data_IF_299807736880
#
_entry.id   IF_299807736880
#
_cell.length_a   1.000
_cell.length_b   1.000
_cell.length_c   1.000
_cell.angle_alpha   90.00
_cell.angle_beta   90.00
_cell.angle_gamma   90.00
#
_symmetry.space_group_name_H-M   'P 1'
#
loop_
_entity.id
_entity.type
_entity.pdbx_description
1 polymer ?
#
# COMPACT_ATOMS: atom_id res chain seq x y z
N UNK A 1 -12.59 11.59 -21.02
CA UNK A 1 -11.62 12.13 -20.38
C UNK A 1 -10.30 11.50 -20.40
N UNK A 2 -9.50 12.41 -21.76
CA UNK A 2 -8.19 12.10 -22.87
C UNK A 2 -7.10 11.46 -21.63
N UNK A 3 -6.52 10.62 -21.28
CA UNK A 3 -5.07 10.25 -21.04
C UNK A 3 -4.51 10.64 -21.70
N UNK A 4 -3.53 11.07 -20.46
CA UNK A 4 -2.33 11.94 -20.68
C UNK A 4 -0.94 11.09 -20.14
N UNK A 5 0.37 11.52 -20.66
CA UNK A 5 1.73 11.31 -20.22
C UNK A 5 2.16 12.52 -19.60
N UNK A 6 2.56 12.08 -18.05
CA UNK A 6 3.46 13.30 -17.04
C UNK A 6 4.91 12.76 -16.73
N UNK A 7 6.06 13.63 -16.87
CA UNK A 7 7.35 12.80 -16.91
C UNK A 7 7.70 13.49 -16.01
N UNK A 8 8.54 12.46 -15.15
CA UNK A 8 10.15 13.35 -14.24
C UNK A 8 11.26 12.19 -14.54
N UNK A 9 12.31 12.69 -13.86
CA UNK A 9 13.71 12.39 -14.55
C UNK A 9 13.63 10.72 -14.30
N UNK A 10 13.09 9.77 -13.73
CA UNK A 10 13.21 8.51 -13.23
C UNK A 10 11.92 8.12 -13.26
N UNK A 11 10.56 8.57 -13.58
CA UNK A 11 9.24 7.96 -13.89
C UNK A 11 8.51 8.83 -15.07
N UNK A 12 7.70 8.08 -15.65
CA UNK A 12 6.20 8.55 -16.32
C UNK A 12 5.20 7.88 -15.91
N UNK A 13 4.16 9.09 -15.81
CA UNK A 13 3.36 8.52 -15.17
C UNK A 13 2.23 8.84 -16.49
N UNK A 14 1.22 7.68 -15.92
CA UNK A 14 0.02 7.60 -17.02
C UNK A 14 -1.02 7.70 -16.37
N UNK A 15 -2.14 8.74 -16.51
CA UNK A 15 -3.18 9.66 -16.16
C UNK A 15 -4.55 9.88 -16.73
N UNK A 16 -5.60 10.25 -16.24
CA UNK A 16 -6.38 11.13 -16.77
C UNK A 16 -6.59 12.46 -16.15
N UNK A 17 -6.34 13.68 -17.50
CA UNK A 17 -6.11 14.99 -17.66
C UNK A 17 -6.59 15.92 -16.31
N UNK A 18 -7.60 15.10 -15.48
CA UNK A 18 -8.02 15.87 -14.39
C UNK A 18 -7.53 15.38 -13.04
N UNK A 19 -6.22 14.63 -13.30
CA UNK A 19 -5.56 14.43 -12.46
C UNK A 19 -4.01 14.96 -12.19
N UNK A 20 -4.01 16.02 -12.55
CA UNK A 20 -2.58 16.05 -13.45
C UNK A 20 -1.69 16.95 -12.61
N UNK A 21 -2.80 18.36 -11.76
CA UNK A 21 -1.76 18.84 -10.30
C UNK A 21 -1.55 17.54 -9.31
N UNK A 22 -2.49 16.08 -9.37
CA UNK A 22 -2.07 15.60 -7.93
C UNK A 22 -0.95 14.74 -8.45
N UNK A 23 -1.10 14.47 -9.89
CA UNK A 23 0.52 13.32 -10.36
C UNK A 23 1.65 13.91 -10.27
N UNK A 24 1.57 15.48 -10.29
CA UNK A 24 2.98 16.10 -10.32
C UNK A 24 3.62 15.69 -8.85
N UNK A 25 2.82 15.93 -7.69
CA UNK A 25 3.28 16.27 -6.35
C UNK A 25 3.23 14.62 -5.85
N UNK A 26 3.02 13.34 -6.87
CA UNK A 26 2.99 11.74 -6.69
C UNK A 26 4.16 11.51 -7.08
N UNK A 27 4.98 12.41 -8.40
CA UNK A 27 5.99 12.09 -8.84
C UNK A 27 6.93 12.99 -8.31
N UNK A 28 7.11 13.71 -7.60
CA UNK A 28 7.98 14.15 -6.66
C UNK A 28 8.54 13.66 -5.09
N UNK A 29 7.19 13.45 -5.06
CA UNK A 29 7.13 12.09 -3.47
C UNK A 29 7.98 11.10 -4.12
N UNK A 30 7.86 10.79 -4.85
CA UNK A 30 8.69 9.24 -5.64
C UNK A 30 10.18 9.42 -5.99
N UNK A 31 10.29 10.98 -6.37
CA UNK A 31 11.76 11.27 -6.75
C UNK A 31 12.66 11.42 -5.35
N UNK A 32 11.84 11.89 -4.13
CA UNK A 32 12.37 12.13 -2.65
C UNK A 32 12.30 10.83 -2.59
N UNK A 33 11.09 9.81 -2.56
CA UNK A 33 11.68 8.34 -1.83
C UNK A 33 13.08 7.21 -2.75
N UNK A 34 12.76 7.96 -4.15
CA UNK A 34 14.40 7.05 -5.07
C UNK A 34 15.13 7.48 -4.18
N UNK A 35 15.77 8.78 -4.31
CA UNK A 35 16.71 9.41 -3.88
C UNK A 35 17.19 8.40 -2.24
N UNK A 36 16.05 8.63 -1.49
CA UNK A 36 16.74 7.80 0.16
C UNK A 36 17.03 6.45 -0.14
N UNK A 37 16.03 5.94 -0.79
CA UNK A 37 16.18 4.53 -1.23
C UNK A 37 17.25 3.63 -2.17
N UNK A 38 17.92 4.66 -2.59
CA UNK A 38 18.96 4.09 -3.37
C UNK A 38 20.40 3.89 -2.62
N UNK A 39 20.53 4.56 -2.00
CA UNK A 39 21.53 4.00 -0.48
C UNK A 39 21.39 2.55 -0.48
N UNK A 40 20.04 1.91 0.06
CA UNK A 40 19.61 0.53 0.32
C UNK A 40 19.55 -0.55 -0.54
N UNK A 41 19.12 -0.21 -1.61
CA UNK A 41 18.35 -0.78 -2.57
C UNK A 41 18.99 -0.60 -4.10
N UNK A 42 19.28 -1.68 -4.80
CA UNK A 42 19.71 -1.77 -6.49
C UNK A 42 18.80 -0.72 -7.38
N UNK A 43 19.31 0.01 -8.05
CA UNK A 43 18.14 0.91 -8.89
C UNK A 43 18.08 -0.03 -9.55
N UNK A 44 16.31 0.75 -10.39
CA UNK A 44 15.86 -0.22 -11.13
C UNK A 44 16.50 -0.33 -12.57
N UNK A 45 16.88 -1.11 -13.70
CA UNK A 45 17.23 -0.82 -14.34
C UNK A 45 16.61 -0.29 -15.68
N UNK A 46 15.52 0.18 -15.36
CA UNK A 46 14.81 1.00 -16.41
C UNK A 46 13.82 1.76 -15.73
N UNK A 47 13.38 2.95 -16.10
CA UNK A 47 12.89 4.15 -16.08
C UNK A 47 11.09 3.02 -15.38
N UNK A 48 10.68 3.93 -14.60
CA UNK A 48 9.04 2.99 -13.74
C UNK A 48 7.94 3.66 -14.46
N UNK A 49 6.85 3.04 -14.88
CA UNK A 49 5.67 3.84 -15.13
C UNK A 49 4.86 3.84 -14.37
N UNK A 50 4.08 5.27 -13.82
CA UNK A 50 2.93 5.13 -12.35
C UNK A 50 1.92 5.34 -13.28
N UNK A 51 0.84 4.32 -13.04
CA UNK A 51 -0.48 4.45 -13.81
C UNK A 51 -1.06 5.16 -12.69
N UNK A 52 -2.29 5.97 -12.70
CA UNK A 52 -2.99 7.01 -11.30
C UNK A 52 -4.07 6.70 -12.39
N UNK A 53 -5.27 5.61 -11.51
CA UNK A 53 -6.56 5.44 -11.47
C UNK A 53 -7.54 6.03 -10.67
N UNK A 54 -8.23 7.18 -11.40
CA UNK A 54 -9.41 7.72 -11.24
C UNK A 54 -10.76 6.88 -10.41
N UNK A 55 -10.25 6.17 -10.71
CA UNK A 55 -11.48 5.11 -9.62
C UNK A 55 -10.86 3.98 -9.27
N UNK A 56 -11.88 3.34 -8.66
CA UNK A 56 -11.26 1.92 -7.40
C UNK A 56 -11.69 0.52 -9.00
N UNK A 57 -12.74 1.12 -9.51
CA UNK A 57 -13.06 0.16 -10.73
C UNK A 57 -12.29 -0.03 -11.53
N UNK A 58 -11.54 0.79 -12.08
CA UNK A 58 -10.46 0.96 -13.03
C UNK A 58 -9.17 0.65 -12.38
N UNK A 59 -8.95 0.49 -11.08
CA UNK A 59 -7.70 -0.13 -10.59
C UNK A 59 -7.77 -1.51 -10.49
N UNK A 60 -9.22 -2.10 -10.06
CA UNK A 60 -9.65 -3.70 -9.72
C UNK A 60 -9.50 -4.32 -11.21
N UNK A 61 -9.49 -3.67 -12.05
CA UNK A 61 -9.91 -3.63 -13.69
C UNK A 61 -8.46 -4.16 -14.25
N UNK A 62 -7.33 -3.17 -13.65
CA UNK A 62 -5.87 -3.35 -13.99
C UNK A 62 -5.18 -4.15 -13.36
N UNK A 63 -5.54 -4.62 -11.97
CA UNK A 63 -5.36 -5.21 -10.87
C UNK A 63 -5.54 -5.72 -10.37
N UNK A 64 -6.31 -7.00 -10.64
CA UNK A 64 -7.81 -8.50 -10.28
C UNK A 64 -7.19 -8.91 -8.84
N UNK A 65 -5.82 -8.90 -8.33
CA UNK A 65 -6.02 -9.37 -6.99
C UNK A 65 -5.27 -8.50 -6.28
N UNK A 66 -5.61 -7.12 -6.54
CA UNK A 66 -6.24 -6.46 -5.43
C UNK A 66 -7.83 -6.29 -4.78
N UNK A 67 -8.67 -6.26 -5.22
CA UNK A 67 -9.78 -7.49 -4.53
C UNK A 67 -9.90 -8.18 -3.72
N UNK A 68 -9.06 -9.05 -4.36
CA UNK A 68 -9.04 -10.56 -3.41
C UNK A 68 -7.98 -10.08 -1.69
N UNK A 69 -6.99 -9.60 -2.40
CA UNK A 69 -6.13 -9.03 -0.87
C UNK A 69 -7.47 -8.17 -0.21
N UNK A 70 -7.70 -7.33 -0.35
CA UNK A 70 -8.47 -6.20 0.22
C UNK A 70 -9.52 -7.19 1.32
N UNK A 71 -10.25 -8.28 0.18
CA UNK A 71 -10.80 -9.23 0.97
C UNK A 71 -10.70 -9.95 2.53
N UNK A 72 -9.00 -10.47 1.99
CA UNK A 72 -8.21 -10.79 2.69
C UNK A 72 -7.54 -9.92 4.67
N UNK A 73 -7.94 -8.58 4.10
CA UNK A 73 -7.74 -7.66 4.73
C UNK A 73 -8.20 -6.91 5.75
N UNK A 74 -7.93 -7.05 7.11
CA UNK A 74 -9.05 -6.31 8.00
C UNK A 74 -9.72 -4.64 7.69
N UNK A 75 -10.78 -4.79 8.30
CA UNK A 75 -12.02 -3.79 7.24
C UNK A 75 -11.01 -2.55 7.58
N UNK A 76 -10.05 -1.99 8.99
CA UNK A 76 -9.54 -0.59 8.77
C UNK A 76 -8.49 -0.33 8.66
N UNK A 77 -7.53 -1.73 7.71
CA UNK A 77 -5.86 -1.25 6.82
C UNK A 77 -7.17 -1.58 5.31
N UNK A 78 -8.00 -2.19 4.85
CA UNK A 78 -8.19 -2.05 3.25
C UNK A 78 -8.22 -0.38 2.53
N UNK A 79 -8.45 0.38 4.08
CA UNK A 79 -8.71 2.33 2.91
C UNK A 79 -6.76 2.38 2.51
N UNK A 80 -5.67 1.61 3.18
CA UNK A 80 -4.61 1.83 2.66
C UNK A 80 -3.90 0.91 1.92
N UNK A 81 -4.44 -0.28 1.35
CA UNK A 81 -4.81 -0.73 0.12
C UNK A 81 -5.14 -0.18 -1.22
N UNK A 82 -4.01 1.04 -1.29
CA UNK A 82 -3.96 2.30 -2.37
C UNK A 82 -3.60 1.96 -4.19
N UNK A 83 -2.96 0.83 -4.35
CA UNK A 83 -2.52 0.54 -5.19
C UNK A 83 -1.70 -0.85 -5.25
N UNK A 84 -0.75 -1.86 -6.35
CA UNK A 84 -0.50 -2.13 -6.72
C UNK A 84 1.30 -2.45 -7.63
N UNK A 85 2.59 -2.53 -6.91
CA UNK A 85 3.38 -2.94 -7.35
C UNK A 85 3.48 -3.87 -8.04
N UNK A 86 3.79 -3.60 -9.25
CA UNK A 86 4.54 -4.49 -10.75
C UNK A 86 6.03 -4.47 -10.79
N UNK A 87 6.46 -5.19 -11.30
CA UNK A 87 8.26 -5.16 -11.80
C UNK A 87 8.95 -3.69 -12.28
N UNK A 88 8.01 -3.20 -13.13
CA UNK A 88 8.56 -1.58 -13.81
C UNK A 88 7.10 -0.59 -13.77
N UNK A 89 5.88 -1.08 -13.25
CA UNK A 89 4.64 0.12 -13.31
C UNK A 89 4.16 -0.20 -11.86
N UNK A 90 3.87 0.73 -10.80
CA UNK A 90 3.00 1.06 -10.18
C UNK A 90 1.61 1.37 -10.76
N UNK A 91 1.01 0.58 -10.04
CA UNK A 91 -0.67 1.18 -10.34
C UNK A 91 -1.02 1.54 -8.97
N UNK A 92 -1.62 2.62 -8.65
CA UNK A 92 -2.40 3.56 -7.26
C UNK A 92 -3.36 4.58 -7.75
N UNK A 93 -4.10 4.40 -7.06
CA UNK A 93 -5.46 5.08 -7.24
C UNK A 93 -5.13 6.75 -7.20
N UNK A 94 -5.76 7.60 -7.56
CA UNK A 94 -5.58 9.34 -7.40
C UNK A 94 -5.42 9.66 -6.43
N UNK A 95 -4.69 10.59 -5.57
CA UNK A 95 -4.46 11.30 -5.00
C UNK A 95 -5.92 11.76 -4.12
N UNK A 96 -6.42 12.52 -4.67
CA UNK A 96 -7.74 13.10 -4.60
C UNK A 96 -8.85 11.68 -3.83
N UNK A 97 -8.76 10.62 -4.17
CA UNK A 97 -9.39 9.28 -3.97
C UNK A 97 -8.88 9.11 -2.75
N UNK A 98 -7.50 9.24 -1.83
CA UNK A 98 -6.69 8.18 -1.41
C UNK A 98 -7.13 9.04 -0.03
N UNK A 99 -6.82 10.77 -0.31
CA UNK A 99 -7.77 11.76 1.24
C UNK A 99 -9.06 11.10 0.61
N UNK A 100 -9.97 11.49 -0.31
CA UNK A 100 -11.43 10.92 0.40
C UNK A 100 -11.76 9.53 1.10
N UNK A 101 -10.50 8.48 1.01
CA UNK A 101 -10.60 7.24 1.65
C UNK A 101 -10.48 7.58 2.94
N UNK A 102 -9.59 8.57 3.73
CA UNK A 102 -8.87 8.90 4.67
C UNK A 102 -10.22 8.69 6.11
N UNK A 103 -9.74 8.52 6.97
CA UNK A 103 -10.60 8.82 8.39
C UNK A 103 -10.33 9.89 9.06
N UNK A 104 -11.04 10.43 9.69
CA UNK A 104 -11.07 11.45 10.78
C UNK A 104 -9.69 11.08 11.83
N UNK A 105 -8.99 10.14 11.86
CA UNK A 105 -8.23 9.56 13.00
C UNK A 105 -6.91 10.69 12.35
N UNK A 106 -6.19 11.13 13.34
CA UNK A 106 -5.03 11.84 13.11
C UNK A 106 -3.67 10.86 12.12
N UNK A 107 -3.32 11.37 11.45
CA UNK A 107 -2.23 10.21 10.34
C UNK A 107 -2.46 9.65 9.66
N UNK A 108 -3.96 9.59 9.26
CA UNK A 108 -4.72 8.50 8.27
C UNK A 108 -4.93 9.00 6.72
N UNK A 109 -4.95 10.77 6.44
CA UNK A 109 -4.80 11.15 5.08
C UNK A 109 -3.32 10.72 5.03
N UNK A 110 -2.01 11.12 5.85
CA UNK A 110 -0.76 11.14 5.18
C UNK A 110 -0.16 9.72 5.48
N UNK A 111 -0.62 9.04 6.26
CA UNK A 111 -0.76 7.24 5.82
C UNK A 111 -1.28 6.71 4.26
N UNK A 112 -2.45 7.59 4.11
CA UNK A 112 -2.78 7.34 2.43
C UNK A 112 -2.07 7.85 1.65
N UNK A 113 -1.50 9.26 1.93
CA UNK A 113 -1.28 10.18 0.69
C UNK A 113 0.52 9.50 -0.03
N UNK A 114 1.20 8.34 1.61
CA UNK A 114 2.20 8.08 1.71
C UNK A 114 2.56 6.81 0.61
N UNK A 115 1.23 6.43 0.38
CA UNK A 115 1.06 5.15 -0.34
C UNK A 115 2.08 4.91 -1.63
N UNK A 116 2.37 5.70 -2.81
CA UNK A 116 2.82 5.43 -3.96
C UNK A 116 4.47 5.39 -3.38
N UNK A 117 4.80 6.19 -2.21
CA UNK A 117 5.89 6.32 -1.77
C UNK A 117 6.46 4.58 -1.64
N UNK A 118 5.48 3.92 -0.82
CA UNK A 118 5.23 2.76 0.28
C UNK A 118 5.17 1.77 -0.89
N UNK A 119 4.49 1.75 -1.95
CA UNK A 119 4.49 0.56 -3.27
C UNK A 119 5.71 0.79 -4.22
N UNK A 120 6.58 1.84 -4.25
CA UNK A 120 7.58 1.95 -4.56
C UNK A 120 8.88 1.29 -3.96
N UNK A 121 8.53 1.54 -2.81
CA UNK A 121 9.47 0.38 -1.69
C UNK A 121 9.37 -0.83 -1.72
N UNK A 122 7.88 -1.40 -1.54
CA UNK A 122 7.81 -3.14 -2.45
C UNK A 122 8.22 -3.31 -3.48
N UNK A 123 8.69 -2.52 -4.68
CA UNK A 123 9.23 -2.72 -5.85
C UNK A 123 10.59 -3.27 -5.42
N UNK A 124 11.11 -2.40 -5.29
CA UNK A 124 12.43 -2.13 -4.77
C UNK A 124 12.97 -3.31 -3.61
N UNK A 125 11.97 -3.83 -2.73
CA UNK A 125 12.37 -5.08 -1.65
C UNK A 125 12.40 -6.51 -2.54
N UNK A 126 11.19 -6.21 -3.26
CA UNK A 126 10.58 -7.37 -4.23
C UNK A 126 11.84 -7.30 -5.30
N UNK A 127 12.44 -6.47 -5.87
CA UNK A 127 13.48 -6.89 -6.98
C UNK A 127 14.56 -7.16 -6.22
N UNK A 128 15.34 -6.49 -5.05
CA UNK A 128 16.22 -7.22 -4.37
C UNK A 128 15.79 -8.24 -3.94
N UNK A 129 15.37 -9.29 -3.69
CA UNK A 129 14.46 -10.67 -3.08
C UNK A 129 14.07 -11.15 -3.74
N UNK A 130 14.29 -11.91 -4.23
CA UNK A 130 13.34 -12.89 -5.55
C UNK A 130 12.77 -14.40 -4.88
N UNK A 131 13.23 -13.91 -3.73
CA UNK A 131 12.41 -14.72 -2.94
C UNK A 131 10.72 -14.14 -2.25
N UNK A 132 10.83 -12.95 -2.74
CA UNK A 132 10.18 -11.70 -1.37
C UNK A 132 9.36 -11.99 -2.85
N UNK A 133 9.66 -11.33 -4.26
CA UNK A 133 8.67 -11.29 -5.34
C UNK A 133 7.14 -11.18 -5.50
N UNK A 134 6.60 -9.83 -5.26
CA UNK A 134 5.38 -10.20 -5.68
C UNK A 134 4.81 -11.18 -6.87
N UNK A 135 3.68 -11.52 -7.38
CA UNK A 135 3.38 -12.06 -7.86
C UNK A 135 3.61 -11.65 -9.68
N UNK A 136 4.87 -11.94 -10.02
CA UNK A 136 5.18 -11.30 -11.50
C UNK A 136 4.49 -12.95 -12.51
N UNK A 137 4.26 -13.96 -11.90
CA UNK A 137 3.93 -14.82 -12.52
C UNK A 137 2.25 -14.93 -11.73
N UNK A 138 1.60 -16.00 -13.13
CA UNK A 138 -0.27 -15.77 -12.66
C UNK A 138 -0.22 -17.02 -11.71
N UNK A 139 -0.86 -16.21 -10.81
CA UNK A 139 -1.55 -17.01 -9.48
C UNK A 139 -0.55 -16.52 -8.40
N UNK A 140 -1.23 -16.75 -7.02
CA UNK A 140 -0.71 -16.44 -5.89
C UNK A 140 0.18 -17.74 -5.51
N UNK A 141 1.39 -17.20 -5.21
CA UNK A 141 1.43 -18.86 -3.97
C UNK A 141 1.38 -18.54 -2.99
N UNK A 142 1.25 -19.97 -2.40
CA UNK A 142 1.34 -20.20 -0.73
C UNK A 142 2.57 -19.26 -0.30
N UNK A 143 3.53 -19.61 -1.06
CA UNK A 143 4.83 -18.90 -0.10
C UNK A 143 4.81 -17.07 -0.42
N UNK A 144 3.92 -16.84 -1.56
CA UNK A 144 4.20 -15.39 -1.50
C UNK A 144 2.60 -14.62 -0.48
N UNK A 145 2.04 -15.59 -0.33
CA UNK A 145 1.39 -15.21 1.05
C UNK A 145 1.87 -15.09 2.28
N UNK A 146 2.78 -16.23 2.51
CA UNK A 146 3.18 -16.54 3.70
C UNK A 146 4.31 -15.32 4.31
N UNK A 147 4.87 -14.46 2.83
CA UNK A 147 5.64 -13.25 3.10
C UNK A 147 4.87 -12.19 2.83
N UNK A 148 3.54 -11.82 2.54
CA UNK A 148 2.97 -10.76 1.92
C UNK A 148 3.11 -9.85 2.96
N UNK A 149 3.00 -10.21 4.44
CA UNK A 149 3.33 -9.34 5.88
C UNK A 149 4.43 -8.34 5.32
N UNK A 150 5.89 -9.25 4.85
CA UNK A 150 6.97 -8.74 5.34
C UNK A 150 7.13 -7.72 4.11
N UNK A 151 6.47 -8.35 2.55
CA UNK A 151 6.84 -7.22 1.87
C UNK A 151 6.13 -5.54 2.12
N UNK A 152 4.76 -5.83 2.25
CA UNK A 152 3.68 -4.86 3.04
C UNK A 152 4.37 -4.16 4.16
N UNK A 153 4.86 -4.70 4.93
CA UNK A 153 5.52 -4.04 6.42
C UNK A 153 6.95 -3.06 6.06
N UNK A 154 7.48 -3.25 5.06
CA UNK A 154 9.16 -2.89 4.52
C UNK A 154 8.52 -1.70 3.64
N UNK A 155 7.32 -2.18 2.97
CA UNK A 155 6.66 -0.82 2.20
C UNK A 155 6.65 0.34 3.07
N UNK A 156 5.40 0.15 4.43
CA UNK A 156 4.94 0.65 4.85
C UNK A 156 6.41 1.19 5.74
N UNK A 157 7.82 0.82 6.39
CA UNK A 157 8.49 0.86 6.87
C UNK A 157 9.66 2.15 6.01
N UNK A 158 9.89 1.53 4.93
CA UNK A 158 10.61 2.58 4.13
C UNK A 158 9.84 3.83 2.89
N UNK A 159 8.62 3.69 3.40
CA UNK A 159 7.55 4.79 2.39
C UNK A 159 7.22 5.53 3.81
N UNK A 160 8.02 5.55 4.62
CA UNK A 160 7.65 6.41 5.86
C UNK A 160 6.26 6.49 6.37
N UNK A 161 5.55 5.61 6.25
CA UNK A 161 4.01 5.42 6.84
C UNK A 161 4.15 4.97 7.89
N UNK A 162 5.21 4.32 8.56
CA UNK A 162 4.79 3.51 9.75
C UNK A 162 4.81 5.00 11.18
N UNK A 163 5.61 5.85 10.83
CA UNK A 163 5.12 7.34 11.86
C UNK A 163 3.65 7.57 12.04
N UNK A 164 2.46 7.28 11.13
CA UNK A 164 1.40 7.42 11.03
C UNK A 164 0.89 6.40 10.95
N UNK A 165 0.89 5.18 11.17
CA UNK A 165 0.57 3.96 11.78
C UNK A 165 1.00 4.11 13.39
N UNK A 166 1.34 4.28 13.95
CA UNK A 166 1.16 4.18 15.50
C UNK A 166 -0.06 4.29 16.34
N UNK A 167 -1.40 5.21 15.79
CA UNK A 167 -2.14 4.83 16.55
C UNK A 167 -3.18 3.35 16.42
N UNK A 168 -3.23 2.78 15.14
CA UNK A 168 -3.85 2.17 14.42
C UNK A 168 -2.98 0.51 15.08
N UNK A 169 -1.82 0.61 15.46
CA UNK A 169 -0.91 -0.40 15.68
C UNK A 169 -0.98 0.01 17.68
N UNK A 170 -1.07 0.74 17.90
CA UNK A 170 -1.49 0.44 19.55
C UNK A 170 -2.96 0.38 20.01
N UNK A 171 -3.95 0.82 19.58
CA UNK A 171 -5.07 0.36 19.18
C UNK A 171 -5.17 -1.22 19.00
N UNK A 172 -4.25 -1.71 17.96
CA UNK A 172 -4.65 -3.18 17.54
C UNK A 172 -3.72 -3.92 19.06
N UNK A 173 -2.71 -3.76 19.26
CA UNK A 173 -2.07 -4.45 20.41
C UNK A 173 -2.87 -4.35 21.78
N UNK A 174 -3.71 -3.20 22.01
CA UNK A 174 -4.87 -3.49 23.06
C UNK A 174 -5.83 -4.18 23.09
N UNK A 175 -6.35 -4.21 21.69
CA UNK A 175 -7.83 -4.75 21.32
C UNK A 175 -7.98 -5.56 20.42
N UNK A 176 -7.05 -6.24 20.36
CA UNK A 176 -6.72 -7.43 19.45
C UNK A 176 -5.86 -8.10 19.86
N UNK A 177 -6.13 -9.75 19.40
CA UNK A 177 -5.49 -10.93 19.94
C UNK A 177 -3.50 -10.28 19.73
N UNK A 178 -3.13 -11.22 20.16
CA UNK A 178 -1.31 -11.23 20.68
C UNK A 178 -1.16 -11.40 19.24
N UNK A 179 -0.17 -10.78 18.76
CA UNK A 179 0.68 -10.41 17.45
C UNK A 179 1.70 -11.97 17.65
N UNK A 180 1.82 -12.81 16.18
CA UNK A 180 2.27 -13.67 15.81
C UNK A 180 3.16 -13.75 14.53
N UNK A 181 4.53 -14.15 14.62
CA UNK A 181 5.55 -13.99 13.36
C UNK A 181 5.87 -15.41 13.15
N UNK A 182 5.29 -15.52 11.48
CA UNK A 182 4.61 -15.03 10.54
C UNK A 182 2.93 -15.00 11.34
N UNK A 183 2.33 -13.61 10.22
CA UNK A 183 1.05 -13.76 11.05
C UNK A 183 0.16 -14.78 9.97
N UNK A 184 -0.83 -15.31 11.11
CA UNK A 184 -1.48 -16.44 10.33
C UNK A 184 -2.70 -15.90 9.22
N UNK A 185 -3.11 -16.68 8.62
CA UNK A 185 -4.25 -16.75 7.07
C UNK A 185 -5.54 -16.02 8.18
N UNK A 186 -5.55 -14.45 9.04
CA UNK A 186 -6.65 -14.19 8.83
C UNK A 186 -7.34 -14.62 9.73
N UNK A 187 -7.21 -14.10 10.93
CA UNK A 187 -8.57 -14.33 12.15
C UNK A 187 -9.19 -13.13 11.81
N UNK A 188 -10.63 -13.20 11.34
CA UNK A 188 -11.56 -12.78 11.11
C UNK A 188 -12.36 -12.05 12.60
N UNK A 189 -12.64 -10.64 12.51
CA UNK A 189 -13.10 -9.99 13.40
C UNK A 189 -14.72 -10.34 14.12
N UNK A 190 -15.10 -9.85 15.03
CA UNK A 190 -14.79 -8.32 15.37
C UNK A 190 -14.86 -9.56 16.91
N UNK A 191 -13.94 -8.16 17.75
CA UNK A 191 -14.09 -8.35 19.33
C UNK A 191 -15.27 -9.22 19.78
N UNK A 192 -15.61 -9.93 20.18
CA UNK A 192 -16.69 -10.41 21.12
C UNK A 192 -16.99 -9.18 22.56
N UNK A 193 -18.15 -8.65 22.09
CA UNK A 193 -18.40 -7.99 23.47
C UNK A 193 -18.05 -7.89 25.01
N UNK A 194 -17.69 -6.63 25.29
CA UNK A 194 -17.35 -6.63 26.95
C UNK A 194 -18.46 -7.62 27.27
N UNK A 195 -18.15 -8.62 27.96
CA UNK A 195 -19.43 -9.20 29.26
C UNK A 195 -19.16 -8.25 30.40
N UNK A 196 -20.21 -7.71 30.57
CA UNK A 196 -19.97 -6.88 31.93
C UNK A 196 -19.63 -8.13 32.57
N UNK A 197 -18.59 -8.18 33.59
CA UNK A 197 -18.43 -8.57 35.02
C UNK A 197 -19.60 -9.33 35.71
N UNK A 198 -19.82 -10.31 36.78
CA UNK A 198 -21.22 -9.99 37.56
C UNK A 198 -20.48 -9.00 38.61
N UNK A 199 -21.94 -7.94 38.23
CA UNK A 199 -22.40 -7.43 39.78
C UNK A 199 -22.40 -8.25 41.23
N UNK A 200 -21.50 -8.31 41.89
CA UNK A 200 -21.51 -8.28 43.29
C UNK A 200 -22.01 -7.24 43.94
N UNK A 201 -22.85 -7.11 44.82
CA UNK A 201 -22.53 -8.68 46.32
C UNK A 201 -23.87 -9.61 46.01
#
# INVERSE_FOLDING_TARGET
MPWVETSSPNFAARHELRDEDDVAGVLELLEDTRERLVQTFPEPEHEITVVVHGSTGSLALAQPYLPLLQRLTAPASRRYLAGWPGARELHLLAPRRLEARASSVPGSREMALLAPAGLYAQMLVGLANPRLAPPWRPGPTRRTLQWAWLALGAGQYFGGQTAFARPAVGRRLREGDEPSFPPGPARRGPARGHRPGPAGP
#
